data_IF_141372185900
#
_entry.id   IF_141372185900
#
_cell.length_a   1.000
_cell.length_b   1.000
_cell.length_c   1.000
_cell.angle_alpha   90.00
_cell.angle_beta   90.00
_cell.angle_gamma   90.00
#
_symmetry.space_group_name_H-M   'P 1'
#
loop_
_entity.id
_entity.type
_entity.pdbx_description
1 polymer ?
#
# COMPACT_ATOMS: atom_id res chain seq x y z
N UNK A 1 -3.99 4.70 17.62
CA UNK A 1 -4.73 3.52 16.89
C UNK A 1 -4.36 3.63 15.74
N UNK A 2 -3.56 2.08 15.55
CA UNK A 2 -3.15 1.63 13.93
C UNK A 2 -4.14 1.89 12.68
N UNK A 3 -3.33 2.53 11.52
CA UNK A 3 -4.01 2.44 10.53
C UNK A 3 -4.33 1.55 9.89
N UNK A 4 -5.71 1.05 8.90
CA UNK A 4 -6.15 -0.37 8.56
C UNK A 4 -6.33 0.05 6.92
N UNK A 5 -6.48 -1.27 6.57
CA UNK A 5 -7.53 -1.15 5.40
C UNK A 5 -8.61 -0.65 5.70
N UNK A 6 -9.18 -1.69 6.78
CA UNK A 6 -10.80 -1.13 7.57
C UNK A 6 -11.15 -0.03 7.24
N UNK A 7 -9.97 1.56 7.65
CA UNK A 7 -10.05 2.47 7.91
C UNK A 7 -10.13 3.19 6.13
N UNK A 8 -9.23 2.73 5.76
CA UNK A 8 -9.51 3.43 4.30
C UNK A 8 -10.48 3.42 3.05
N UNK A 9 -11.27 1.82 3.09
CA UNK A 9 -12.60 1.90 3.16
C UNK A 9 -13.79 2.43 3.45
N UNK A 10 -13.43 2.68 4.48
CA UNK A 10 -14.36 3.82 5.90
C UNK A 10 -14.19 5.16 4.92
N UNK A 11 -13.08 5.46 4.75
CA UNK A 11 -13.00 6.80 4.24
C UNK A 11 -14.35 7.81 3.34
N UNK A 12 -14.61 8.52 3.79
CA UNK A 12 -15.57 9.79 2.54
C UNK A 12 -15.13 9.64 1.66
N UNK A 13 -13.54 10.42 1.38
CA UNK A 13 -12.45 10.76 0.45
C UNK A 13 -12.63 9.50 -0.86
N UNK A 14 -12.29 8.62 -0.32
CA UNK A 14 -12.49 7.19 -1.30
C UNK A 14 -13.89 6.78 -1.76
N UNK A 15 -15.09 6.74 -1.85
CA UNK A 15 -15.56 6.16 -1.41
C UNK A 15 -16.14 4.77 -3.15
N UNK A 16 -15.77 4.97 -3.54
CA UNK A 16 -15.73 4.09 -4.66
C UNK A 16 -14.48 2.64 -4.74
N UNK A 17 -14.23 2.64 -3.29
CA UNK A 17 -13.82 1.34 -3.40
C UNK A 17 -14.13 0.30 -2.86
N UNK A 18 -13.85 -0.80 -3.88
CA UNK A 18 -14.78 -2.20 -3.14
C UNK A 18 -13.60 -2.86 -2.28
N UNK A 19 -13.92 -3.99 -1.78
CA UNK A 19 -13.41 -4.81 -0.63
C UNK A 19 -13.78 -5.95 -2.19
N UNK A 20 -12.89 -6.63 -2.73
CA UNK A 20 -13.15 -8.23 -3.70
C UNK A 20 -12.67 -9.36 -2.44
N UNK A 21 -11.97 -9.37 -1.58
CA UNK A 21 -11.78 -10.24 -1.06
C UNK A 21 -10.62 -10.28 0.40
N UNK A 22 -10.35 -11.13 1.27
CA UNK A 22 -9.39 -11.10 2.17
C UNK A 22 -9.75 -10.13 3.46
N UNK A 23 -11.28 -10.21 3.61
CA UNK A 23 -11.95 -9.53 4.85
C UNK A 23 -11.50 -9.77 6.31
N UNK A 24 -10.47 -10.72 6.48
CA UNK A 24 -10.21 -11.28 7.49
C UNK A 24 -9.04 -10.36 7.54
N UNK A 25 -8.07 -10.11 6.76
CA UNK A 25 -6.56 -9.41 7.14
C UNK A 25 -7.15 -7.71 7.30
N UNK A 26 -8.75 -7.26 7.10
CA UNK A 26 -8.63 -5.87 7.17
C UNK A 26 -8.08 -5.01 8.44
N UNK A 27 -7.88 -5.46 9.67
CA UNK A 27 -7.45 -5.23 10.78
C UNK A 27 -5.96 -5.10 11.16
N UNK A 28 -5.07 -5.59 9.84
CA UNK A 28 -4.20 -5.82 9.90
C UNK A 28 -3.40 -4.38 9.64
N UNK A 29 -2.42 -3.93 10.77
CA UNK A 29 -1.62 -2.71 10.73
C UNK A 29 -0.99 -2.13 9.15
N UNK A 30 -1.01 -1.09 8.68
CA UNK A 30 -0.70 -0.44 7.85
C UNK A 30 0.13 0.18 7.99
N UNK A 31 1.87 -0.17 7.32
CA UNK A 31 2.84 0.84 7.91
C UNK A 31 2.92 1.68 6.71
N UNK A 32 3.00 1.55 5.60
CA UNK A 32 3.12 1.87 4.22
C UNK A 32 2.69 1.29 3.11
N UNK A 33 2.72 2.27 2.02
CA UNK A 33 2.02 1.82 0.56
C UNK A 33 3.46 2.13 -0.52
N UNK A 34 3.18 1.38 -1.83
CA UNK A 34 4.01 1.19 -2.39
C UNK A 34 3.17 0.61 -3.75
N UNK A 35 4.09 1.60 -4.84
CA UNK A 35 3.48 1.05 -6.25
C UNK A 35 4.05 -0.36 -7.03
N UNK A 36 3.45 -1.45 -7.07
CA UNK A 36 4.44 -2.74 -7.58
C UNK A 36 5.30 -2.52 -8.83
N UNK A 37 6.64 -3.11 -8.58
CA UNK A 37 7.29 -3.72 -9.50
C UNK A 37 7.91 -4.52 -9.37
N UNK A 38 8.24 -5.25 -10.77
CA UNK A 38 8.43 -6.41 -10.51
C UNK A 38 9.91 -6.89 -10.08
N UNK A 39 11.17 -5.98 -10.30
CA UNK A 39 12.13 -6.72 -10.21
C UNK A 39 12.67 -6.28 -8.71
N UNK A 40 13.13 -7.22 -7.61
CA UNK A 40 13.86 -7.49 -6.56
C UNK A 40 12.49 -6.33 -6.06
N UNK A 41 11.21 -6.69 -5.64
CA UNK A 41 10.18 -5.74 -4.88
C UNK A 41 10.28 -6.41 -3.60
N UNK A 42 10.36 -8.06 -3.76
CA UNK A 42 10.24 -8.46 -1.82
C UNK A 42 11.48 -7.97 -1.70
N UNK A 43 12.63 -8.00 -1.50
CA UNK A 43 13.68 -7.01 -1.18
C UNK A 43 13.59 -5.88 -0.27
N UNK A 44 12.37 -5.07 -0.59
CA UNK A 44 12.23 -4.03 -0.20
C UNK A 44 11.52 -3.72 0.59
N UNK A 45 10.16 -4.92 0.69
CA UNK A 45 9.02 -4.85 1.49
C UNK A 45 9.75 -5.27 3.23
N UNK A 46 9.22 -4.37 3.89
CA UNK A 46 9.65 -4.04 5.05
C UNK A 46 8.56 -4.95 6.18
N UNK A 47 7.54 -5.23 5.67
CA UNK A 47 6.43 -5.50 6.60
C UNK A 47 5.08 -4.23 7.03
N UNK A 48 3.83 -4.94 6.36
CA UNK A 48 2.49 -3.58 6.50
C UNK A 48 2.41 -2.89 5.21
N UNK A 49 3.17 -2.82 4.02
CA UNK A 49 2.93 -2.39 2.95
C UNK A 49 1.38 -3.08 2.60
N UNK A 50 0.26 -1.61 1.97
CA UNK A 50 -0.13 -1.83 0.73
C UNK A 50 0.34 -1.54 -0.36
N UNK A 51 -0.02 -2.56 -1.23
CA UNK A 51 0.61 -2.61 -2.81
C UNK A 51 -0.63 -2.48 -3.80
N UNK A 52 -0.09 -1.16 -4.41
CA UNK A 52 -0.80 -0.31 -5.34
C UNK A 52 -0.49 -0.48 -7.16
N UNK A 53 -1.62 -1.27 -7.73
CA UNK A 53 -1.00 -1.79 -9.17
C UNK A 53 -1.99 -1.27 -9.99
N UNK A 54 -1.41 -1.34 -11.43
CA UNK A 54 -2.72 -1.05 -12.56
C UNK A 54 -3.05 -2.35 -13.57
N UNK A 55 -1.75 -3.26 -12.94
CA UNK A 55 -1.13 -4.71 -13.71
C UNK A 55 -0.44 -4.37 -15.29
N UNK A 56 -0.39 -3.32 -15.12
CA UNK A 56 0.43 -2.24 -16.37
C UNK A 56 2.15 -3.22 -16.45
N UNK A 57 2.59 -3.28 -15.12
CA UNK A 57 3.96 -4.16 -15.02
C UNK A 57 3.89 -5.25 -15.11
N UNK A 58 2.55 -6.46 -15.62
CA UNK A 58 2.55 -7.70 -15.83
C UNK A 58 2.90 -7.62 -17.42
N UNK A 59 2.45 -6.84 -18.50
CA UNK A 59 2.50 -7.00 -19.70
C UNK A 59 3.54 -8.04 -20.43
N UNK A 60 5.04 -7.38 -20.13
CA UNK A 60 5.92 -8.08 -20.60
C UNK A 60 5.79 -9.26 -19.96
N UNK A 61 5.00 -9.97 -18.87
CA UNK A 61 5.64 -11.21 -18.19
C UNK A 61 4.28 -12.56 -18.46
N UNK A 62 5.47 -13.46 -18.54
CA UNK A 62 4.18 -14.57 -18.64
C UNK A 62 3.50 -14.82 -17.42
N UNK A 63 2.38 -15.71 -17.69
CA UNK A 63 1.53 -16.29 -16.50
C UNK A 63 2.16 -17.04 -15.31
N UNK A 64 2.77 -17.65 -15.82
CA UNK A 64 3.92 -18.54 -14.92
C UNK A 64 4.94 -16.90 -14.02
N UNK A 65 5.28 -15.74 -14.83
CA UNK A 65 6.29 -15.34 -13.77
C UNK A 65 5.14 -13.97 -13.06
N UNK A 66 4.12 -13.96 -13.55
CA UNK A 66 3.26 -13.13 -12.83
C UNK A 66 2.80 -13.64 -11.80
N UNK A 67 2.08 -15.32 -11.58
CA UNK A 67 1.71 -16.06 -10.65
C UNK A 67 3.19 -16.10 -9.79
N UNK A 68 4.09 -16.27 -10.17
CA UNK A 68 5.56 -16.28 -8.70
C UNK A 68 5.42 -15.00 -8.10
N UNK A 69 5.55 -14.04 -9.14
CA UNK A 69 5.21 -12.90 -8.33
C UNK A 69 4.04 -12.41 -7.05
N UNK A 70 2.96 -12.97 -7.68
CA UNK A 70 2.43 -12.96 -6.51
C UNK A 70 2.18 -13.81 -5.23
N UNK A 71 2.44 -14.93 -5.73
CA UNK A 71 3.04 -15.67 -4.59
C UNK A 71 3.68 -14.81 -3.79
N UNK A 72 5.27 -14.28 -4.08
CA UNK A 72 6.27 -13.98 -3.34
C UNK A 72 5.46 -13.05 -2.51
N UNK A 73 5.16 -11.90 -3.58
CA UNK A 73 3.93 -10.32 -2.57
C UNK A 73 3.40 -10.81 -1.50
N UNK A 74 2.24 -12.31 -1.68
CA UNK A 74 1.44 -12.90 -0.66
C UNK A 74 2.22 -13.01 0.55
N UNK A 75 3.57 -13.40 0.36
CA UNK A 75 4.16 -14.20 1.31
C UNK A 75 5.34 -13.06 1.84
N UNK A 76 5.13 -11.78 1.72
CA UNK A 76 6.24 -10.81 2.47
C UNK A 76 5.33 -10.05 3.37
N UNK A 77 4.65 -10.36 4.22
CA UNK A 77 4.37 -9.40 5.21
C UNK A 77 3.20 -8.39 4.90
N UNK A 78 2.51 -7.93 3.58
CA UNK A 78 2.09 -7.23 3.41
C UNK A 78 0.22 -6.60 4.03
N UNK A 79 -0.22 -5.93 3.82
CA UNK A 79 -1.54 -5.75 4.50
C UNK A 79 -2.50 -5.60 3.45
N UNK A 80 -2.66 -5.44 2.28
CA UNK A 80 -3.30 -5.42 1.20
C UNK A 80 -2.87 -5.27 0.04
N UNK A 81 -4.21 -5.26 -0.92
CA UNK A 81 -3.60 -4.25 -2.81
C UNK A 81 -4.71 -3.87 -2.57
N UNK A 82 -4.55 -2.83 -3.75
CA UNK A 82 -5.40 -1.95 -4.25
C UNK A 82 -4.95 -2.00 -5.51
N UNK A 83 -5.97 -2.69 -6.74
CA UNK A 83 -5.65 -2.85 -7.93
C UNK A 83 -6.61 -2.02 -8.86
N UNK A 84 -6.80 -0.76 -9.74
CA UNK A 84 -7.26 0.01 -10.43
C UNK A 84 -7.57 -1.27 -12.41
N UNK A 85 -8.40 -1.67 -12.57
CA UNK A 85 -8.87 -2.71 -13.38
C UNK A 85 -8.60 -1.55 -14.65
N UNK A 86 -8.10 -2.09 -15.45
CA UNK A 86 -7.92 -1.70 -16.89
C UNK A 86 -7.59 -2.41 -17.92
N UNK A 87 -9.06 -2.19 -18.73
CA UNK A 87 -8.67 -3.46 -19.94
C UNK A 87 -7.79 -3.12 -20.98
N UNK A 88 -6.79 -1.98 -21.05
CA UNK A 88 -5.63 -2.08 -22.26
C UNK A 88 -4.37 -2.97 -21.58
N UNK A 89 -4.32 -3.18 -19.53
CA UNK A 89 -3.80 -3.92 -19.37
C UNK A 89 -4.31 -5.71 -19.06
N UNK A 90 -5.15 -5.59 -18.43
CA UNK A 90 -5.85 -7.09 -18.50
C UNK A 90 -6.94 -7.25 -18.94
N UNK A 91 -7.22 -7.25 -20.38
CA UNK A 91 -8.04 -7.64 -21.07
C UNK A 91 -9.08 -8.06 -20.65
N UNK A 92 -8.54 -9.68 -20.04
CA UNK A 92 -9.68 -10.65 -19.67
C UNK A 92 -10.20 -10.66 -18.91
N UNK A 93 -9.08 -9.90 -18.04
CA UNK A 93 -9.47 -9.98 -16.27
C UNK A 93 -8.89 -11.77 -15.82
N UNK A 94 -8.04 -11.80 -16.39
CA UNK A 94 -7.13 -13.19 -16.00
C UNK A 94 -6.09 -12.78 -14.89
N UNK A 95 -5.56 -11.68 -15.03
CA UNK A 95 -4.84 -11.18 -14.00
C UNK A 95 -5.22 -10.85 -12.77
N UNK A 96 -5.89 -10.28 -12.76
CA UNK A 96 -6.75 -9.87 -11.81
C UNK A 96 -7.63 -10.77 -10.95
N UNK A 97 -8.24 -11.75 -11.82
CA UNK A 97 -8.63 -13.65 -10.82
C UNK A 97 -7.50 -13.88 -10.39
N UNK A 98 -6.48 -14.32 -11.15
CA UNK A 98 -5.27 -14.61 -10.28
C UNK A 98 -4.49 -13.70 -9.08
N UNK A 99 -4.44 -12.87 -9.13
CA UNK A 99 -4.65 -12.23 -7.80
C UNK A 99 -5.46 -12.24 -6.75
N UNK A 100 -6.79 -12.19 -7.35
CA UNK A 100 -7.92 -12.56 -6.22
C UNK A 100 -7.51 -13.98 -5.56
N UNK A 101 -7.32 -14.77 -6.22
CA UNK A 101 -7.04 -16.40 -6.14
C UNK A 101 -5.80 -16.33 -4.99
N UNK A 102 -4.34 -15.35 -5.09
CA UNK A 102 -3.64 -15.86 -4.06
C UNK A 102 -4.09 -14.96 -2.76
N UNK A 103 -4.76 -13.85 -2.69
CA UNK A 103 -5.18 -12.77 -1.57
C UNK A 103 -6.55 -13.96 -1.02
N UNK A 104 -7.39 -14.62 -1.45
CA UNK A 104 -7.95 -15.31 -0.95
C UNK A 104 -7.12 -16.78 -0.33
N UNK A 105 -6.22 -17.26 -0.73
CA UNK A 105 -5.76 -18.63 0.14
C UNK A 105 -4.91 -18.17 1.48
N UNK A 106 -4.31 -16.51 0.71
CA UNK A 106 -3.56 -15.86 2.43
C UNK A 106 -4.51 -14.74 3.28
N UNK A 107 -5.61 -14.79 3.11
CA UNK A 107 -6.16 -14.04 3.14
C UNK A 107 -6.20 -12.36 3.20
N UNK A 108 -5.17 -11.71 1.97
CA UNK A 108 -4.99 -10.74 2.37
C UNK A 108 -5.98 -9.72 1.64
N UNK A 109 -6.49 -8.42 1.97
CA UNK A 109 -7.25 -7.92 1.80
C UNK A 109 -7.18 -6.93 0.28
N UNK A 110 -8.05 -7.16 -0.70
CA UNK A 110 -8.25 -6.98 -2.07
C UNK A 110 -8.65 -6.28 -2.45
N UNK A 111 -8.73 -4.79 -2.78
CA UNK A 111 -9.54 -3.27 -3.14
C UNK A 111 -9.40 -3.24 -4.48
N UNK A 112 -10.88 -2.88 -5.04
CA UNK A 112 -10.33 -2.43 -6.34
C UNK A 112 -11.01 -0.94 -6.38
N UNK A 113 -10.42 0.35 -6.79
CA UNK A 113 -10.98 1.38 -7.52
C UNK A 113 -12.05 0.86 -8.57
N UNK A 114 -13.25 1.69 -8.48
CA UNK A 114 -13.86 2.43 -9.35
C UNK A 114 -14.10 3.49 -9.51
N UNK A 115 -13.64 3.71 -11.01
CA UNK A 115 -13.85 5.03 -11.65
C UNK A 115 -12.60 5.58 -11.87
N UNK A 116 -12.50 6.85 -11.63
CA UNK A 116 -11.25 7.20 -12.09
C UNK A 116 -10.59 7.99 -10.69
N UNK A 117 -9.69 7.43 -10.34
CA UNK A 117 -9.21 7.83 -9.15
C UNK A 117 -7.68 8.29 -9.63
N UNK A 118 -6.92 8.86 -9.36
CA UNK A 118 -5.33 9.41 -9.20
C UNK A 118 -4.50 8.36 -7.96
N UNK A 119 -3.74 7.73 -8.04
CA UNK A 119 -2.82 6.95 -7.70
C UNK A 119 -2.48 7.90 -6.25
N UNK A 120 -1.68 9.11 -6.53
CA UNK A 120 -1.00 10.09 -6.08
C UNK A 120 -1.76 10.01 -5.02
N UNK A 121 -3.05 10.47 -5.33
CA UNK A 121 -4.32 11.10 -4.19
C UNK A 121 -4.35 9.85 -3.33
N UNK A 122 -4.50 8.44 -3.57
CA UNK A 122 -4.59 7.45 -2.65
C UNK A 122 -3.16 7.29 -1.79
N UNK A 123 -1.97 7.27 -2.47
CA UNK A 123 -1.10 6.98 -2.05
C UNK A 123 -0.48 8.26 -1.10
N UNK A 124 -0.70 9.71 -1.00
CA UNK A 124 -0.58 10.26 -0.35
C UNK A 124 -1.44 10.65 0.79
N UNK A 125 -2.73 9.94 0.76
CA UNK A 125 -3.66 10.08 2.01
C UNK A 125 -3.43 8.86 2.52
N UNK A 126 -2.66 7.89 2.60
CA UNK A 126 -2.36 6.12 2.91
C UNK A 126 -1.12 7.22 4.07
N UNK A 127 -0.01 7.84 3.04
CA UNK A 127 1.40 8.24 3.74
C UNK A 127 0.95 9.00 5.00
N UNK A 128 0.16 10.02 4.43
CA UNK A 128 -0.31 10.82 5.66
C UNK A 128 -0.86 10.18 6.41
N UNK A 129 -1.89 9.51 6.79
CA UNK A 129 -2.23 8.77 8.00
C UNK A 129 -1.26 7.68 8.79
N UNK A 130 -0.22 7.10 8.19
CA UNK A 130 0.74 6.50 8.65
C UNK A 130 1.92 7.66 9.48
N UNK A 131 2.45 8.77 8.65
CA UNK A 131 3.03 9.51 9.06
C UNK A 131 2.80 10.55 10.34
N UNK A 132 1.03 10.89 10.31
CA UNK A 132 0.77 11.20 11.38
C UNK A 132 0.92 10.39 12.78
N UNK A 133 0.92 9.02 12.64
CA UNK A 133 1.66 8.04 13.69
C UNK A 133 2.96 8.45 14.10
N UNK A 134 3.71 8.74 12.89
CA UNK A 134 5.36 8.59 13.20
C UNK A 134 5.33 9.79 13.75
N UNK A 135 4.82 10.61 13.46
CA UNK A 135 5.32 11.90 13.70
C UNK A 135 4.82 12.89 15.29
N UNK A 136 4.05 12.25 15.92
CA UNK A 136 3.15 11.54 16.84
C UNK A 136 4.35 11.09 17.90
N UNK A 137 4.46 9.96 17.63
CA UNK A 137 6.29 9.34 18.31
C UNK A 137 7.44 10.60 18.51
N UNK A 138 7.44 10.83 16.80
CA UNK A 138 8.69 11.93 17.02
C UNK A 138 8.47 13.26 18.32
N UNK A 139 7.49 13.92 18.23
CA UNK A 139 6.88 15.00 18.97
C UNK A 139 6.92 14.03 20.51
N UNK A 140 6.31 12.65 20.76
CA UNK A 140 7.18 12.37 21.76
C UNK A 140 8.70 12.58 22.63
N UNK A 141 9.23 11.99 21.47
CA UNK A 141 10.95 12.09 21.88
C UNK A 141 11.21 13.72 21.76
N UNK A 142 10.62 14.29 21.28
CA UNK A 142 11.34 15.78 21.23
C UNK A 142 10.57 16.35 22.81
N UNK A 143 10.13 15.93 23.24
CA UNK A 143 9.65 16.31 24.97
C UNK A 143 10.63 15.75 25.79
N UNK A 144 11.18 15.12 25.26
CA UNK A 144 12.33 13.93 26.11
C UNK A 144 13.79 14.08 25.76
N UNK A 145 13.61 14.60 24.14
CA UNK A 145 14.87 15.20 23.78
C UNK A 145 15.04 16.29 22.88
N UNK A 146 14.61 17.50 23.52
CA UNK A 146 14.39 18.25 23.27
C UNK A 146 15.51 19.30 21.76
N UNK A 147 16.45 18.89 22.10
CA UNK A 147 18.00 19.46 21.31
C UNK A 147 17.52 18.49 19.74
N UNK A 148 17.11 17.74 19.98
CA UNK A 148 17.43 16.40 18.41
C UNK A 148 16.49 17.32 17.54
N UNK A 149 15.74 18.32 18.03
CA UNK A 149 14.43 18.96 16.76
C UNK A 149 15.34 19.77 16.18
N UNK A 150 16.51 20.38 16.97
CA UNK A 150 17.08 21.89 16.41
C UNK A 150 18.26 21.30 15.56
N UNK A 151 18.55 20.17 15.17
CA UNK A 151 19.58 19.58 14.03
C UNK A 151 18.76 19.78 13.01
N UNK A 152 17.71 19.90 12.92
CA UNK A 152 17.13 19.41 11.30
C UNK A 152 17.00 20.28 11.07
N UNK A 153 16.49 21.13 11.61
CA UNK A 153 15.74 22.44 10.89
C UNK A 153 16.86 23.61 10.94
N UNK A 154 17.43 23.65 11.72
CA UNK A 154 18.57 24.80 10.81
C UNK A 154 18.82 25.76 10.07
N UNK A 155 18.51 25.24 10.16
CA UNK A 155 19.20 25.58 10.06
C UNK A 155 19.66 26.42 9.60
N UNK A 156 19.75 26.09 9.69
CA UNK A 156 20.07 26.82 9.17
C UNK A 156 20.54 26.79 8.85
N UNK A 157 20.50 27.10 8.87
CA UNK A 157 20.84 27.88 8.89
C UNK A 157 20.81 28.22 8.80
N UNK A 158 21.41 27.90 8.96
CA UNK A 158 21.31 28.15 9.09
C UNK A 158 21.06 28.26 9.15
N UNK A 159 21.35 28.42 9.44
CA UNK A 159 20.88 28.64 9.85
C UNK A 159 20.95 29.02 10.26
N UNK A 160 21.26 29.03 9.95
CA UNK A 160 22.20 28.95 10.50
C UNK A 160 21.82 29.19 10.45
#
# INVERSE_FOLDING_TARGET
MAYTVRKLLESEQFPKMKLLCGEKGLDLEVKGIRIIEIEDMERYLTGGEILITSLQVYLSCSDREVEQHFEDLVKSDISGFIVKKRKEYDPTGRRLSLLEKHCKKYEIPLVEILGDFDYWGIIRHVMIQVFDKDTARLKYFKITHDSFCLLYTSPSPRDI
#
